data_IF_235682975854
#
_entry.id   IF_235682975854
#
_cell.length_a   1.000
_cell.length_b   1.000
_cell.length_c   1.000
_cell.angle_alpha   90.00
_cell.angle_beta   90.00
_cell.angle_gamma   90.00
#
_symmetry.space_group_name_H-M   'P 1'
#
loop_
_entity.id
_entity.type
_entity.pdbx_description
1 polymer ?
#
# COMPACT_ATOMS: atom_id res chain seq x y z
N UNK A 1 21.14 -3.40 49.81
CA UNK A 1 19.34 -2.46 49.49
C UNK A 1 19.89 -1.53 48.59
N UNK A 2 19.33 -0.96 47.62
CA UNK A 2 19.24 -0.65 46.36
C UNK A 2 19.64 -1.04 45.32
N UNK A 3 19.05 -1.90 44.40
CA UNK A 3 18.65 -2.59 43.42
C UNK A 3 18.18 -1.63 42.25
N UNK A 4 19.42 -0.96 41.85
CA UNK A 4 19.26 -0.98 40.14
C UNK A 4 17.53 0.00 39.22
N UNK A 5 18.24 1.24 39.29
CA UNK A 5 17.12 2.05 38.82
C UNK A 5 18.06 2.63 37.57
N UNK A 6 17.69 2.17 36.42
CA UNK A 6 17.14 3.21 35.21
C UNK A 6 17.51 3.01 33.49
N UNK A 7 16.61 2.99 32.87
CA UNK A 7 16.35 3.37 31.72
C UNK A 7 17.11 2.49 30.55
N UNK A 8 16.82 1.53 30.51
CA UNK A 8 17.14 0.92 29.22
C UNK A 8 15.25 0.86 28.40
N UNK A 9 15.15 2.20 27.58
CA UNK A 9 14.12 2.44 26.98
C UNK A 9 13.99 1.25 26.06
N UNK A 10 13.31 0.03 25.75
CA UNK A 10 13.33 -0.81 25.07
C UNK A 10 13.23 -0.52 23.38
N UNK A 11 13.86 -1.26 22.35
CA UNK A 11 13.88 -0.79 21.28
C UNK A 11 12.52 -0.90 20.66
N UNK A 12 12.14 0.15 19.86
CA UNK A 12 10.82 0.20 19.50
C UNK A 12 10.06 -1.47 18.79
N UNK A 13 9.42 -2.31 18.57
CA UNK A 13 9.10 -3.53 18.23
C UNK A 13 8.97 -3.60 17.09
N UNK A 14 9.19 -4.52 16.06
CA UNK A 14 9.08 -4.29 14.61
C UNK A 14 8.42 -5.80 14.18
N UNK A 15 7.24 -5.45 14.56
CA UNK A 15 6.55 -6.62 14.20
C UNK A 15 5.66 -6.19 12.58
N UNK A 16 5.25 -7.10 12.20
CA UNK A 16 4.59 -7.27 11.09
C UNK A 16 2.55 -6.78 11.20
N UNK A 17 2.14 -6.54 10.42
CA UNK A 17 0.41 -5.53 10.62
C UNK A 17 0.00 -7.30 11.61
N UNK A 18 0.20 -8.33 10.58
CA UNK A 18 -0.51 -9.64 11.23
C UNK A 18 0.29 -10.76 12.34
N UNK A 19 1.53 -10.74 12.40
CA UNK A 19 2.13 -10.34 13.65
C UNK A 19 1.41 -9.36 15.06
N UNK A 20 0.88 -8.68 14.73
CA UNK A 20 0.70 -7.58 15.47
C UNK A 20 -0.86 -7.59 16.23
N UNK A 21 -1.63 -7.97 15.08
CA UNK A 21 -3.44 -8.79 15.23
C UNK A 21 -3.26 -9.77 16.00
N UNK A 22 -2.65 -10.81 15.29
CA UNK A 22 -2.08 -12.17 16.10
C UNK A 22 -1.96 -12.37 17.73
N UNK A 23 -1.06 -11.54 18.12
CA UNK A 23 -0.69 -11.15 19.44
C UNK A 23 -1.37 -10.39 20.18
N UNK A 24 -1.82 -9.48 19.72
CA UNK A 24 -3.26 -8.94 20.46
C UNK A 24 -4.51 -9.56 20.41
N UNK A 25 -4.81 -10.68 19.32
CA UNK A 25 -6.16 -11.53 19.69
C UNK A 25 -5.79 -12.61 20.65
N UNK A 26 -4.78 -13.25 20.48
CA UNK A 26 -4.28 -14.19 21.50
C UNK A 26 -3.89 -14.05 22.97
N UNK A 27 -3.86 -12.27 23.44
CA UNK A 27 -4.14 -11.93 24.72
C UNK A 27 -5.18 -11.80 25.06
N UNK A 28 -6.33 -11.45 23.80
CA UNK A 28 -7.61 -11.23 24.50
C UNK A 28 -8.37 -12.27 24.31
N UNK A 29 -8.04 -13.47 24.00
CA UNK A 29 -8.42 -14.71 24.03
C UNK A 29 -8.00 -15.43 25.02
N UNK A 30 -6.74 -14.88 25.62
CA UNK A 30 -6.71 -15.51 27.03
C UNK A 30 -7.29 -14.56 28.46
N UNK A 31 -7.32 -13.13 28.14
CA UNK A 31 -8.44 -12.46 29.07
C UNK A 31 -9.18 -13.31 29.61
N UNK A 32 -10.45 -13.37 28.13
CA UNK A 32 -11.73 -13.77 27.95
C UNK A 32 -11.71 -14.97 28.99
N UNK A 33 -10.28 -16.06 28.97
CA UNK A 33 -10.06 -17.25 29.80
C UNK A 33 -9.81 -17.21 31.11
N UNK A 34 -9.52 -16.03 31.47
CA UNK A 34 -9.32 -15.40 32.90
C UNK A 34 -7.99 -15.08 33.14
N UNK A 35 -7.02 -15.42 32.33
CA UNK A 35 -5.95 -15.05 32.42
C UNK A 35 -5.59 -13.35 32.42
N UNK A 36 -4.55 -12.70 33.09
CA UNK A 36 -4.89 -11.49 33.02
C UNK A 36 -3.69 -11.15 31.89
N UNK A 37 -3.44 -9.61 31.60
CA UNK A 37 -2.32 -9.21 30.60
C UNK A 37 -0.68 -9.88 30.70
N UNK A 38 -0.77 -9.51 32.19
CA UNK A 38 0.42 -9.51 32.05
C UNK A 38 1.13 -11.11 32.35
N UNK A 39 0.50 -11.86 32.88
CA UNK A 39 0.73 -13.16 32.63
C UNK A 39 0.67 -13.72 31.05
N UNK A 40 -0.09 -13.13 30.32
CA UNK A 40 -0.27 -13.87 28.83
C UNK A 40 1.15 -13.11 28.49
N UNK A 41 1.64 -11.74 28.61
CA UNK A 41 2.39 -11.15 28.00
C UNK A 41 4.11 -11.76 28.60
N UNK A 42 3.37 -12.68 29.66
CA UNK A 42 5.28 -13.55 30.13
C UNK A 42 5.33 -14.65 29.55
N UNK A 43 4.06 -14.89 29.10
CA UNK A 43 3.80 -16.08 28.91
C UNK A 43 4.80 -16.54 27.27
N UNK A 44 4.00 -15.20 26.43
CA UNK A 44 4.64 -15.19 25.38
C UNK A 44 6.03 -14.46 25.48
N UNK A 45 6.62 -14.04 26.54
CA UNK A 45 7.77 -13.41 26.65
C UNK A 45 8.76 -14.89 26.68
N UNK A 46 8.52 -16.08 27.14
CA UNK A 46 9.20 -17.20 27.65
C UNK A 46 8.70 -18.40 26.50
N UNK A 47 7.91 -18.29 25.88
CA UNK A 47 7.58 -19.07 24.58
C UNK A 47 8.55 -18.42 23.49
N UNK A 48 8.68 -16.92 23.15
CA UNK A 48 9.69 -16.21 22.83
C UNK A 48 10.81 -16.82 22.45
N UNK A 49 11.60 -16.78 23.73
CA UNK A 49 12.87 -17.27 24.13
C UNK A 49 13.23 -18.65 23.78
N UNK A 50 12.30 -19.35 24.16
CA UNK A 50 12.44 -20.76 23.66
C UNK A 50 12.21 -20.85 22.09
N UNK A 51 11.74 -20.31 21.44
CA UNK A 51 11.91 -20.54 20.18
C UNK A 51 12.69 -19.48 19.18
N UNK A 52 13.27 -18.87 20.26
CA UNK A 52 14.66 -18.12 19.14
C UNK A 52 13.56 -16.61 18.53
N UNK A 53 12.35 -16.33 19.32
CA UNK A 53 11.74 -15.53 18.11
C UNK A 53 12.03 -13.81 18.77
N UNK A 54 13.35 -13.24 18.72
CA UNK A 54 13.67 -12.13 18.78
C UNK A 54 12.66 -11.21 18.85
N UNK A 55 11.90 -11.13 17.52
CA UNK A 55 10.58 -10.15 17.58
C UNK A 55 9.64 -9.76 18.44
N UNK A 56 8.93 -11.07 18.69
CA UNK A 56 7.93 -11.36 19.46
C UNK A 56 8.43 -11.13 21.08
N UNK A 57 9.92 -11.30 21.26
CA UNK A 57 10.28 -11.26 22.26
C UNK A 57 10.60 -9.67 22.86
N UNK A 58 11.43 -8.85 21.71
CA UNK A 58 11.09 -7.38 21.79
C UNK A 58 9.81 -6.85 22.06
N UNK A 59 8.72 -6.92 21.20
CA UNK A 59 7.15 -6.58 21.12
C UNK A 59 6.75 -7.09 22.74
N UNK A 60 6.80 -8.10 23.32
CA UNK A 60 6.20 -8.59 24.88
C UNK A 60 7.33 -7.81 25.80
N UNK A 61 8.33 -7.84 25.57
CA UNK A 61 9.23 -6.94 26.63
C UNK A 61 8.89 -5.64 26.88
N UNK A 62 8.52 -4.60 25.56
CA UNK A 62 8.21 -3.50 25.00
C UNK A 62 7.20 -3.10 26.52
N UNK A 63 5.63 -4.09 25.82
CA UNK A 63 4.43 -4.01 26.58
C UNK A 63 4.29 -4.13 27.91
N UNK A 64 5.30 -5.07 28.04
CA UNK A 64 5.11 -5.57 30.13
C UNK A 64 5.89 -4.11 30.41
N UNK A 65 6.90 -3.49 29.61
CA UNK A 65 7.73 -2.46 30.38
C UNK A 65 6.44 -1.21 30.33
N UNK A 66 5.79 -1.01 29.24
CA UNK A 66 4.91 -0.02 29.26
C UNK A 66 3.82 -0.40 30.32
N UNK A 67 3.14 -1.47 30.18
CA UNK A 67 2.19 -1.73 31.28
C UNK A 67 2.37 -1.44 32.53
N UNK A 68 4.07 -2.04 33.30
CA UNK A 68 4.35 -1.21 34.48
C UNK A 68 4.57 0.17 34.92
N UNK A 69 4.08 0.96 33.88
CA UNK A 69 4.28 2.31 34.23
C UNK A 69 3.12 2.34 34.49
N UNK A 70 1.92 1.86 34.03
CA UNK A 70 0.94 1.92 34.18
C UNK A 70 -0.21 2.61 33.07
N UNK A 71 0.22 2.30 32.05
CA UNK A 71 -0.37 2.83 30.61
C UNK A 71 -1.54 1.41 30.53
N UNK A 72 -2.40 1.66 29.52
CA UNK A 72 -3.40 0.89 29.28
C UNK A 72 -2.82 -0.02 28.24
N UNK A 73 -3.50 -0.92 27.58
CA UNK A 73 -3.19 -1.93 26.64
C UNK A 73 -3.30 -1.42 25.10
N UNK A 74 -3.86 -0.31 24.82
CA UNK A 74 -4.10 0.24 23.79
C UNK A 74 -3.23 1.26 23.41
N UNK A 75 -2.40 2.57 24.77
CA UNK A 75 -1.70 3.19 24.78
C UNK A 75 -0.09 2.24 25.04
N UNK A 76 -0.16 1.24 25.50
CA UNK A 76 0.85 0.23 24.94
C UNK A 76 1.40 0.28 23.47
N UNK A 77 0.37 -0.09 22.34
CA UNK A 77 0.83 -0.54 21.22
C UNK A 77 0.52 0.78 20.19
N UNK A 78 0.50 2.33 21.30
CA UNK A 78 0.70 3.25 20.30
C UNK A 78 2.40 3.36 19.92
N UNK A 79 2.16 3.90 18.28
CA UNK A 79 3.33 4.53 17.92
C UNK A 79 4.41 3.18 17.18
N UNK A 80 3.92 1.75 17.42
CA UNK A 80 4.54 0.78 16.80
C UNK A 80 3.40 -0.36 16.05
N UNK A 81 2.56 -0.45 16.81
CA UNK A 81 1.51 -1.37 16.16
C UNK A 81 0.93 -0.88 14.98
N UNK A 82 -0.28 -1.53 14.68
CA UNK A 82 -1.30 -1.17 12.91
C UNK A 82 -2.06 0.00 13.94
N UNK A 83 -2.45 1.54 13.45
CA UNK A 83 -2.92 2.36 14.07
C UNK A 83 -4.92 1.77 13.83
N UNK A 84 -5.28 0.70 13.21
CA UNK A 84 -7.20 0.54 13.62
C UNK A 84 -6.89 -0.38 15.07
N UNK A 85 -5.75 -1.36 15.07
CA UNK A 85 -5.78 -2.21 16.34
C UNK A 85 -5.74 -0.97 17.70
N UNK A 86 -4.93 0.04 17.82
CA UNK A 86 -5.11 0.71 18.90
C UNK A 86 -6.11 1.61 18.88
N UNK A 87 -6.76 2.03 18.02
CA UNK A 87 -8.13 2.47 17.97
C UNK A 87 -9.12 1.89 18.36
N UNK A 88 -8.80 0.21 17.87
CA UNK A 88 -9.72 -0.83 18.38
C UNK A 88 -9.82 -1.01 20.09
N UNK A 89 -8.00 -1.14 20.71
CA UNK A 89 -8.13 -1.18 21.53
C UNK A 89 -8.59 0.12 22.59
N UNK A 90 -8.29 0.74 22.33
CA UNK A 90 -8.30 2.34 22.79
C UNK A 90 -10.06 2.63 22.83
N UNK A 91 -10.33 2.29 21.85
CA UNK A 91 -12.09 2.28 21.70
C UNK A 91 -12.82 2.54 22.98
N UNK A 92 -12.25 0.71 24.31
CA UNK A 92 -13.09 0.76 25.57
C UNK A 92 -14.16 -0.38 25.36
N UNK A 93 -14.09 -0.84 23.98
CA UNK A 93 -15.21 -2.11 23.37
C UNK A 93 -15.03 -2.89 24.44
N UNK A 94 -16.25 -3.28 24.71
CA UNK A 94 -16.57 -4.48 25.96
C UNK A 94 -15.94 -5.67 25.32
N UNK A 95 -15.25 -6.45 25.92
CA UNK A 95 -14.49 -7.47 26.07
C UNK A 95 -14.73 -8.39 24.62
N UNK A 96 -16.15 -9.05 24.95
CA UNK A 96 -16.81 -9.59 24.01
C UNK A 96 -16.83 -9.35 22.33
N UNK A 97 -16.69 -7.60 22.53
CA UNK A 97 -17.03 -7.24 21.38
C UNK A 97 -15.37 -6.90 20.64
N UNK A 98 -14.28 -7.18 21.21
CA UNK A 98 -13.54 -6.67 21.04
C UNK A 98 -12.65 -7.73 20.39
N UNK A 99 -12.61 -8.76 20.24
CA UNK A 99 -12.12 -9.99 19.54
C UNK A 99 -13.00 -9.89 18.26
N UNK A 100 -14.15 -9.71 17.85
CA UNK A 100 -14.99 -10.01 16.82
C UNK A 100 -14.50 -8.28 15.97
N UNK A 101 -14.11 -7.39 16.28
CA UNK A 101 -13.58 -6.29 15.97
C UNK A 101 -11.80 -6.38 15.86
N UNK A 102 -11.08 -6.83 16.36
CA UNK A 102 -9.75 -7.33 16.16
C UNK A 102 -10.37 -8.42 14.57
N UNK A 103 -10.56 -9.44 14.53
CA UNK A 103 -11.24 -10.52 13.60
C UNK A 103 -11.55 -9.74 12.43
N UNK A 104 -12.14 -9.09 12.48
CA UNK A 104 -12.99 -8.26 11.29
C UNK A 104 -11.75 -7.14 10.44
N UNK A 105 -10.94 -6.90 11.40
CA UNK A 105 -9.48 -6.54 10.77
C UNK A 105 -8.65 -7.03 10.18
N UNK A 106 -8.73 -8.08 10.89
CA UNK A 106 -7.66 -9.31 10.38
C UNK A 106 -8.30 -9.65 8.57
N UNK A 107 -9.21 -9.84 8.98
CA UNK A 107 -9.72 -9.59 7.64
C UNK A 107 -9.46 -8.86 6.54
N UNK A 108 -9.71 -7.74 6.59
CA UNK A 108 -9.43 -6.66 6.05
C UNK A 108 -7.85 -6.27 6.02
N UNK A 109 -7.25 -6.39 6.43
CA UNK A 109 -5.43 -6.40 5.93
C UNK A 109 -5.41 -7.36 5.16
N UNK A 110 -6.17 -8.68 5.68
CA UNK A 110 -5.16 -10.27 4.62
C UNK A 110 -6.00 -9.50 2.85
N UNK A 111 -7.24 -9.19 2.90
CA UNK A 111 -7.64 -8.77 1.60
C UNK A 111 -7.25 -7.71 1.26
N UNK A 112 -6.80 -6.68 1.76
CA UNK A 112 -5.62 -5.69 1.18
C UNK A 112 -4.06 -6.85 0.44
N UNK A 113 -3.62 -7.26 1.29
CA UNK A 113 -2.55 -7.99 1.34
C UNK A 113 -2.73 -9.09 0.12
N UNK A 114 -3.86 -9.61 -0.15
CA UNK A 114 -4.00 -10.42 -0.87
C UNK A 114 -4.27 -9.94 -2.70
N UNK A 115 -5.12 -8.78 -2.54
CA UNK A 115 -5.18 -7.36 -3.52
C UNK A 115 -3.78 -7.27 -4.08
N UNK A 116 -2.89 -6.56 -3.22
CA UNK A 116 -1.63 -6.27 -3.38
C UNK A 116 -0.83 -7.62 -4.02
N UNK A 117 -1.24 -8.44 -3.53
CA UNK A 117 0.11 -9.46 -4.39
C UNK A 117 -0.20 -10.27 -5.52
N UNK A 118 -2.00 -10.22 -5.83
CA UNK A 118 -2.45 -10.46 -6.80
C UNK A 118 -2.11 -9.13 -8.58
N UNK A 119 -1.75 -7.95 -7.75
CA UNK A 119 -1.60 -7.09 -8.66
C UNK A 119 0.28 -7.36 -9.12
N UNK A 120 0.67 -7.20 -8.41
CA UNK A 120 2.20 -7.47 -8.34
C UNK A 120 2.57 -9.23 -9.23
N UNK A 121 1.93 -9.87 -8.89
CA UNK A 121 1.96 -11.35 -9.74
C UNK A 121 1.27 -11.27 -10.86
N UNK A 122 0.16 -10.30 -11.43
CA UNK A 122 0.03 -10.12 -12.24
C UNK A 122 0.99 -9.12 -13.85
N UNK A 123 1.81 -8.32 -13.02
CA UNK A 123 2.31 -7.61 -13.45
C UNK A 123 3.62 -7.74 -13.99
N UNK A 124 4.04 -8.66 -12.86
CA UNK A 124 5.81 -9.61 -12.38
C UNK A 124 6.48 -10.04 -14.33
N UNK A 125 5.22 -10.48 -14.61
CA UNK A 125 5.10 -11.45 -15.84
C UNK A 125 5.61 -10.17 -17.37
N UNK A 126 4.42 -9.44 -17.36
CA UNK A 126 4.52 -7.96 -18.59
C UNK A 126 5.77 -7.50 -18.34
N UNK A 127 6.20 -7.23 -16.91
CA UNK A 127 7.37 -6.15 -17.11
C UNK A 127 8.80 -6.78 -17.00
N UNK A 128 8.96 -8.34 -16.73
CA UNK A 128 10.52 -9.10 -17.23
C UNK A 128 10.24 -8.76 -18.85
N UNK A 129 9.26 -9.23 -19.34
CA UNK A 129 8.85 -9.47 -20.64
C UNK A 129 9.62 -8.29 -21.66
N UNK A 130 8.84 -6.92 -20.99
CA UNK A 130 9.15 -5.57 -22.01
C UNK A 130 10.78 -5.08 -21.18
N UNK A 131 11.34 -5.66 -19.90
CA UNK A 131 13.01 -5.60 -20.10
C UNK A 131 13.57 -6.53 -19.89
N UNK A 132 13.09 -7.50 -20.77
CA UNK A 132 14.07 -8.47 -21.63
C UNK A 132 14.05 -7.95 -22.88
N UNK A 133 12.86 -7.30 -23.73
CA UNK A 133 12.51 -6.84 -24.61
C UNK A 133 13.67 -5.67 -25.04
N UNK A 134 14.03 -4.55 -24.02
CA UNK A 134 14.54 -3.79 -23.67
C UNK A 134 16.51 -3.94 -23.85
N UNK A 135 16.93 -5.32 -23.17
CA UNK A 135 18.25 -5.96 -23.33
C UNK A 135 18.36 -6.19 -24.76
N UNK A 136 17.58 -6.82 -25.27
CA UNK A 136 17.68 -7.44 -26.72
C UNK A 136 17.83 -6.29 -27.95
N UNK A 137 16.89 -5.24 -27.96
CA UNK A 137 17.04 -4.50 -28.63
C UNK A 137 18.28 -3.38 -28.40
N UNK A 138 18.93 -2.97 -27.01
CA UNK A 138 20.17 -2.68 -26.41
C UNK A 138 21.35 -3.51 -27.64
N UNK A 139 21.17 -4.81 -27.10
CA UNK A 139 22.28 -5.75 -27.56
C UNK A 139 22.12 -5.48 -29.02
N UNK A 140 21.32 -5.73 -29.68
CA UNK A 140 21.12 -5.64 -31.24
C UNK A 140 21.83 -4.75 -31.73
N UNK A 141 21.26 -3.67 -30.84
CA UNK A 141 21.37 -2.02 -31.26
C UNK A 141 22.66 -1.91 -31.63
N UNK A 142 23.82 -2.24 -30.48
CA UNK A 142 24.74 -1.61 -30.03
C UNK A 142 25.68 -3.13 -30.54
N UNK A 143 25.83 -4.73 -30.54
CA UNK A 143 26.74 -4.90 -30.87
C UNK A 143 26.70 -5.89 -32.15
N UNK A 144 24.98 -6.17 -32.24
CA UNK A 144 24.85 -7.06 -33.92
C UNK A 144 24.99 -6.63 -34.42
N UNK A 145 24.07 -5.05 -34.66
CA UNK A 145 24.08 -3.89 -36.03
C UNK A 145 25.87 -3.77 -36.43
N UNK A 146 26.15 -3.10 -35.40
CA UNK A 146 27.69 -2.91 -35.89
C UNK A 146 28.37 -3.73 -36.59
N UNK A 147 28.67 -4.81 -35.91
CA UNK A 147 29.66 -5.73 -36.69
C UNK A 147 28.89 -6.41 -37.43
N UNK A 148 27.70 -6.28 -38.03
CA UNK A 148 27.26 -6.86 -39.29
C UNK A 148 27.64 -5.56 -40.32
N UNK A 149 27.08 -4.20 -39.80
CA UNK A 149 27.76 -3.27 -40.84
C UNK A 149 28.80 -2.99 -40.98
N UNK A 150 30.15 -3.46 -39.97
CA UNK A 150 31.47 -3.26 -40.65
C UNK A 150 32.05 -3.29 -41.88
N UNK A 151 32.22 -1.95 -42.20
CA UNK A 151 32.75 -2.35 -43.75
C UNK A 151 31.86 -1.08 -44.92
N UNK A 152 30.27 -1.23 -44.47
CA UNK A 152 29.87 -0.59 -45.19
C UNK A 152 29.20 0.87 -44.82
N UNK A 153 28.97 1.91 -45.24
CA UNK A 153 29.04 3.67 -44.48
C UNK A 153 27.46 3.74 -43.91
N UNK A 154 27.56 4.31 -42.28
CA UNK A 154 26.26 4.65 -41.93
C UNK A 154 25.31 5.11 -42.86
N UNK A 155 25.67 5.34 -44.30
CA UNK A 155 24.73 6.53 -45.31
C UNK A 155 23.66 4.97 -45.85
N UNK A 156 24.42 3.63 -46.07
CA UNK A 156 23.89 2.79 -46.32
C UNK A 156 22.63 1.82 -45.44
N UNK A 157 22.69 2.15 -44.14
CA UNK A 157 21.68 2.10 -43.39
C UNK A 157 20.03 1.93 -43.93
N UNK A 158 19.52 0.89 -43.44
CA UNK A 158 17.87 0.94 -43.89
C UNK A 158 16.87 1.86 -42.56
N UNK A 159 16.16 2.34 -43.10
CA UNK A 159 15.47 3.44 -41.97
C UNK A 159 15.26 2.83 -40.71
N UNK A 160 15.04 1.26 -40.70
CA UNK A 160 14.26 0.92 -39.42
C UNK A 160 15.84 0.41 -38.53
N UNK A 161 16.70 -0.32 -39.03
CA UNK A 161 18.04 -0.17 -38.54
C UNK A 161 18.56 0.75 -37.72
N UNK A 162 18.60 2.12 -38.66
CA UNK A 162 18.84 3.53 -37.67
C UNK A 162 17.98 3.59 -36.62
N UNK A 163 16.91 3.83 -36.99
CA UNK A 163 15.74 3.69 -35.66
C UNK A 163 16.32 2.89 -34.72
N UNK A 164 16.72 1.35 -34.73
CA UNK A 164 16.93 0.80 -33.59
C UNK A 164 18.48 0.93 -33.18
N UNK A 165 19.12 1.53 -34.51
CA UNK A 165 20.67 1.93 -33.36
C UNK A 165 20.60 3.43 -32.51
N UNK A 166 19.81 4.08 -32.83
CA UNK A 166 19.69 5.40 -32.30
C UNK A 166 18.59 4.92 -31.08
N UNK A 167 17.85 3.99 -31.12
CA UNK A 167 16.94 3.96 -29.56
C UNK A 167 17.71 3.07 -28.78
N UNK A 168 18.63 2.04 -29.35
CA UNK A 168 19.92 1.80 -28.38
C UNK A 168 20.65 2.67 -27.77
N UNK A 169 21.03 3.57 -28.59
CA UNK A 169 21.99 4.51 -28.20
C UNK A 169 21.34 5.29 -26.96
N UNK A 170 20.05 5.77 -27.16
CA UNK A 170 19.49 6.36 -26.19
C UNK A 170 19.08 5.75 -24.87
N UNK A 171 18.98 4.53 -25.11
CA UNK A 171 18.99 3.50 -24.24
C UNK A 171 20.32 3.33 -23.28
N UNK A 172 21.15 3.25 -23.88
CA UNK A 172 22.30 3.12 -23.37
C UNK A 172 23.29 4.59 -22.46
N UNK A 173 22.41 5.68 -22.91
CA UNK A 173 22.65 7.11 -23.00
C UNK A 173 21.95 7.03 -21.03
N UNK A 174 20.53 6.89 -21.37
CA UNK A 174 19.28 6.90 -20.52
C UNK A 174 19.01 5.74 -19.30
N UNK A 175 19.67 4.77 -19.58
CA UNK A 175 19.31 3.54 -18.98
C UNK A 175 20.01 3.49 -17.41
N UNK A 176 21.25 3.92 -17.28
CA UNK A 176 21.98 4.42 -15.87
C UNK A 176 21.07 5.58 -15.25
N UNK A 177 20.90 6.44 -16.08
CA UNK A 177 20.42 7.51 -15.46
C UNK A 177 18.63 7.41 -15.08
N UNK A 178 18.08 6.76 -15.67
CA UNK A 178 16.50 6.26 -15.55
C UNK A 178 16.18 5.03 -14.76
N UNK A 179 17.49 4.66 -14.53
CA UNK A 179 17.69 3.35 -13.37
C UNK A 179 17.46 4.14 -11.85
N UNK A 180 18.68 4.91 -12.13
CA UNK A 180 18.49 6.27 -10.44
C UNK A 180 18.17 6.88 -10.59
N UNK A 181 17.04 7.19 -11.60
CA UNK A 181 16.17 8.35 -11.29
C UNK A 181 14.63 7.40 -10.57
N UNK A 182 14.12 6.12 -11.47
CA UNK A 182 13.33 5.64 -10.70
C UNK A 182 13.68 5.03 -10.07
N UNK A 183 14.90 4.54 -9.36
CA UNK A 183 15.11 4.09 -7.85
C UNK A 183 15.05 5.12 -6.86
N UNK A 184 15.67 6.66 -7.32
CA UNK A 184 15.46 7.45 -6.48
C UNK A 184 13.77 8.06 -6.37
N UNK A 185 12.97 7.64 -7.37
CA UNK A 185 11.60 8.17 -7.47
C UNK A 185 11.33 7.30 -6.20
N UNK A 186 11.61 5.57 -6.61
CA UNK A 186 11.04 5.02 -5.72
C UNK A 186 11.16 5.09 -4.20
N UNK A 187 12.21 5.34 -3.71
CA UNK A 187 13.05 5.82 -2.15
C UNK A 187 12.12 6.87 -1.89
N UNK A 188 12.27 8.07 -2.43
CA UNK A 188 11.35 9.30 -2.68
C UNK A 188 10.09 8.98 -2.66
N UNK A 189 9.22 8.06 -3.21
CA UNK A 189 7.75 7.63 -2.77
C UNK A 189 7.61 6.98 -1.66
N UNK A 190 8.37 6.24 -1.05
CA UNK A 190 8.62 4.94 -0.08
C UNK A 190 8.56 6.38 1.26
N UNK A 191 9.93 7.06 0.71
CA UNK A 191 10.16 7.88 2.25
C UNK A 191 9.00 9.24 2.48
N UNK A 192 8.68 9.92 1.12
CA UNK A 192 7.76 11.19 1.41
C UNK A 192 6.06 10.31 1.69
N UNK A 193 6.11 9.22 1.77
CA UNK A 193 4.78 9.18 2.43
C UNK A 193 4.21 9.83 3.26
N UNK A 194 4.66 11.10 3.62
CA UNK A 194 4.51 12.06 4.45
C UNK A 194 4.32 13.39 3.88
N UNK A 195 2.77 13.78 2.62
CA UNK A 195 2.46 15.15 2.85
C UNK A 195 2.22 15.16 1.03
N UNK A 196 1.40 14.76 0.68
CA UNK A 196 1.08 15.41 -1.03
C UNK A 196 -0.06 16.15 -0.97
N UNK A 197 -0.13 17.74 -0.48
CA UNK A 197 -0.85 18.62 -1.05
C UNK A 197 -0.25 19.67 -1.54
N UNK A 198 -0.15 19.74 -2.81
CA UNK A 198 0.86 20.57 -3.65
C UNK A 198 -0.07 20.93 -5.27
N UNK A 199 -0.18 21.84 -5.48
CA UNK A 199 -0.15 22.01 -7.44
C UNK A 199 -0.23 20.90 -8.06
N UNK A 200 0.88 20.55 -8.15
CA UNK A 200 0.84 18.97 -8.76
C UNK A 200 -0.07 18.03 -8.25
N UNK A 201 -0.67 17.56 -7.61
CA UNK A 201 -2.14 16.94 -7.06
C UNK A 201 -3.24 17.52 -8.64
N UNK A 202 -3.13 18.48 -9.29
CA UNK A 202 -4.24 18.23 -10.38
C UNK A 202 -3.62 17.81 -11.75
N UNK A 203 -2.16 17.50 -12.19
CA UNK A 203 -1.47 17.68 -12.94
C UNK A 203 -1.50 15.42 -12.84
N UNK A 204 -1.24 15.20 -11.82
CA UNK A 204 -1.03 13.92 -11.14
C UNK A 204 -2.78 13.28 -10.83
N UNK A 205 -3.38 13.57 -11.14
CA UNK A 205 -5.33 13.33 -10.83
C UNK A 205 -5.70 12.57 -11.77
N UNK A 206 -5.51 12.87 -12.91
CA UNK A 206 -5.42 12.33 -14.06
C UNK A 206 -4.98 10.96 -14.31
N UNK A 207 -3.93 10.65 -13.76
CA UNK A 207 -2.85 9.39 -13.62
C UNK A 207 -3.58 7.91 -13.17
N UNK A 208 -3.97 7.04 -13.98
CA UNK A 208 -4.61 5.86 -13.23
C UNK A 208 -4.05 5.77 -12.05
N UNK A 209 -2.89 5.25 -11.92
CA UNK A 209 -2.64 4.80 -10.56
C UNK A 209 -2.74 5.75 -9.41
N UNK A 210 -3.09 7.34 -9.59
CA UNK A 210 -3.29 7.96 -8.31
C UNK A 210 -4.95 7.49 -8.13
N UNK A 211 -5.92 7.40 -9.16
CA UNK A 211 -6.97 7.44 -9.08
C UNK A 211 -7.26 5.87 -7.92
N UNK A 212 -6.53 4.68 -8.20
CA UNK A 212 -6.35 3.83 -7.87
C UNK A 212 -5.93 3.81 -6.13
N UNK A 213 -5.10 4.37 -5.98
CA UNK A 213 -4.67 4.61 -4.75
C UNK A 213 -5.33 5.62 -4.06
N UNK A 214 -6.22 6.82 -4.37
CA UNK A 214 -7.31 6.79 -3.60
C UNK A 214 -8.57 6.36 -3.47
N UNK A 215 -8.89 5.37 -4.37
CA UNK A 215 -9.95 4.34 -4.24
C UNK A 215 -9.48 3.38 -2.94
N UNK A 216 -8.21 3.11 -2.92
CA UNK A 216 -8.06 1.89 -1.57
C UNK A 216 -7.26 3.19 -0.35
N UNK A 217 -7.12 4.54 -0.81
CA UNK A 217 -7.62 4.70 0.53
C UNK A 217 -8.61 5.48 1.46
N UNK A 218 -9.72 5.32 0.15
CA UNK A 218 -11.29 5.77 0.62
C UNK A 218 -11.63 4.18 1.17
N UNK A 219 -11.59 3.49 0.71
CA UNK A 219 -11.48 1.72 1.39
C UNK A 219 -11.02 1.49 2.59
N UNK A 220 -10.06 2.14 2.93
CA UNK A 220 -9.64 1.97 4.27
C UNK A 220 -9.62 3.01 4.75
N UNK A 221 -10.20 4.09 5.02
CA UNK A 221 -11.28 5.26 5.61
C UNK A 221 -11.90 4.70 5.50
N UNK A 222 -13.22 4.27 5.19
CA UNK A 222 -14.27 3.71 5.06
C UNK A 222 -14.27 2.24 5.84
N UNK A 223 -13.31 1.48 5.88
CA UNK A 223 -13.39 0.47 6.70
C UNK A 223 -12.97 0.94 8.38
N UNK A 224 -11.92 1.79 8.18
CA UNK A 224 -11.92 1.99 9.65
C UNK A 224 -12.82 3.10 10.17
N UNK A 225 -13.74 3.64 9.77
CA UNK A 225 -15.07 4.42 10.17
C UNK A 225 -16.10 3.39 10.46
N UNK A 226 -16.55 2.43 10.20
CA UNK A 226 -17.34 1.87 9.69
C UNK A 226 -16.46 0.61 11.25
N UNK A 227 -15.75 0.37 11.18
CA UNK A 227 -15.41 -0.23 12.43
C UNK A 227 -15.77 0.76 13.65
N UNK A 228 -15.19 1.52 13.31
CA UNK A 228 -15.20 2.87 14.55
C UNK A 228 -17.00 3.30 14.66
N UNK A 229 -17.42 3.45 14.13
CA UNK A 229 -19.32 3.82 14.08
C UNK A 229 -19.50 2.42 14.79
N UNK A 230 -19.17 1.21 14.64
CA UNK A 230 -19.81 -0.18 15.23
C UNK A 230 -19.62 0.10 16.44
N UNK A 231 -17.94 -0.26 16.75
CA UNK A 231 -17.47 -0.26 17.94
C UNK A 231 -16.81 1.05 19.28
N UNK A 232 -16.71 2.43 18.85
CA UNK A 232 -16.71 3.23 19.75
C UNK A 232 -17.84 4.38 19.80
N UNK A 233 -18.04 4.54 20.92
CA UNK A 233 -18.90 5.83 21.67
C UNK A 233 -18.96 7.19 20.72
N UNK A 234 -17.54 7.55 19.96
CA UNK A 234 -17.32 8.96 19.62
C UNK A 234 -16.35 8.76 18.07
N UNK A 235 -17.24 9.41 17.21
CA UNK A 235 -16.30 8.84 15.26
C UNK A 235 -15.40 10.05 15.68
N UNK A 236 -15.22 11.17 16.22
CA UNK A 236 -14.35 12.40 16.25
C UNK A 236 -13.26 11.86 17.06
N UNK A 237 -13.50 11.17 18.43
CA UNK A 237 -12.39 11.07 19.04
C UNK A 237 -11.57 9.51 18.12
N UNK A 238 -12.09 8.84 17.66
CA UNK A 238 -11.53 7.88 16.35
C UNK A 238 -10.91 8.44 15.57
N UNK A 239 -11.58 9.38 14.89
CA UNK A 239 -10.64 10.58 14.17
C UNK A 239 -9.33 11.28 14.63
N UNK A 240 -9.19 11.61 15.41
CA UNK A 240 -8.16 12.19 16.35
C UNK A 240 -7.25 11.01 16.62
N UNK A 241 -7.44 9.67 16.82
CA UNK A 241 -6.65 8.93 16.98
C UNK A 241 -5.87 8.13 15.67
N UNK A 242 -6.60 8.05 14.80
CA UNK A 242 -6.82 7.81 13.08
C UNK A 242 -5.80 8.35 12.83
N UNK A 243 -6.29 10.04 12.91
CA UNK A 243 -5.03 11.12 11.91
C UNK A 243 -3.69 11.02 12.44
N UNK A 244 -3.24 10.88 14.26
CA UNK A 244 -1.96 10.95 14.34
C UNK A 244 -1.33 9.44 13.57
N UNK A 245 -1.98 8.26 13.32
CA UNK A 245 -1.12 7.89 12.70
C UNK A 245 -1.94 7.48 10.97
N UNK A 246 -2.18 8.09 11.01
CA UNK A 246 -2.64 7.88 8.76
C UNK A 246 -0.81 8.33 8.82
N UNK A 247 -0.89 8.35 7.16
CA UNK A 247 -0.08 9.44 6.11
C UNK A 247 -0.94 9.18 5.12
N UNK A 248 0.14 10.27 4.34
CA UNK A 248 -0.39 10.76 3.29
C UNK A 248 -1.90 11.25 3.15
N UNK A 249 -2.50 11.15 1.80
CA UNK A 249 -4.06 11.56 1.52
C UNK A 249 -5.04 10.74 2.72
N UNK A 250 -4.57 10.15 3.78
CA UNK A 250 -5.61 10.01 4.34
C UNK A 250 -5.44 10.37 5.54
N UNK A 251 -4.16 10.88 5.77
CA UNK A 251 -4.17 11.70 7.58
C UNK A 251 -5.11 13.32 6.84
N UNK A 252 -5.13 13.62 5.50
CA UNK A 252 -5.11 15.18 5.52
C UNK A 252 -7.15 14.99 5.16
N UNK A 253 -8.07 13.66 4.79
CA UNK A 253 -9.17 13.20 5.05
C UNK A 253 -9.48 13.08 6.27
N UNK A 254 -8.84 12.81 7.10
CA UNK A 254 -9.02 12.88 8.34
C UNK A 254 -9.01 14.07 9.24
N UNK A 255 -8.14 14.83 8.78
CA UNK A 255 -7.97 16.46 9.11
C UNK A 255 -9.54 17.33 8.65
N UNK A 256 -9.57 17.20 7.49
CA UNK A 256 -11.01 17.18 6.97
C UNK A 256 -12.37 17.39 7.93
N UNK A 257 -11.91 15.39 8.10
CA UNK A 257 -13.59 15.40 9.04
C UNK A 257 -13.34 16.22 10.23
N UNK A 258 -12.42 15.71 10.73
CA UNK A 258 -12.12 17.05 12.37
C UNK A 258 -12.37 18.27 12.59
N UNK A 259 -12.16 19.10 11.42
CA UNK A 259 -12.21 20.31 10.63
C UNK A 259 -14.06 20.28 10.57
N UNK A 260 -14.72 19.64 10.01
CA UNK A 260 -16.20 19.23 9.55
C UNK A 260 -16.84 19.38 11.29
N UNK A 261 -16.22 18.40 11.85
CA UNK A 261 -16.66 18.42 13.89
C UNK A 261 -16.52 19.79 14.45
N UNK A 262 -15.33 20.16 14.60
CA UNK A 262 -15.54 21.35 14.63
C UNK A 262 -16.57 22.88 14.59
N UNK A 263 -16.85 22.53 13.17
CA UNK A 263 -17.54 23.48 12.32
C UNK A 263 -19.11 22.67 12.49
N UNK A 264 -19.24 21.98 13.80
CA UNK A 264 -21.17 21.56 14.50
C UNK A 264 -21.88 20.76 12.99
N UNK A 265 -20.81 20.06 12.62
CA UNK A 265 -21.41 19.03 11.99
C UNK A 265 -21.92 17.66 12.62
N UNK A 266 -23.24 17.46 12.49
CA UNK A 266 -23.54 16.05 13.18
C UNK A 266 -23.69 15.09 12.41
N UNK A 267 -24.48 15.64 10.66
CA UNK A 267 -24.57 14.28 9.99
C UNK A 267 -23.24 13.55 9.49
N UNK A 268 -23.17 12.22 9.47
CA UNK A 268 -22.20 11.58 9.09
C UNK A 268 -21.75 11.83 7.45
N UNK A 269 -23.07 11.80 6.72
CA UNK A 269 -22.75 12.80 5.01
C UNK A 269 -21.72 13.60 5.28
N UNK A 270 -21.91 15.03 5.98
CA UNK A 270 -21.20 15.94 6.38
C UNK A 270 -19.67 16.28 6.57
N UNK A 271 -19.95 15.76 7.56
CA UNK A 271 -18.22 15.18 8.14
C UNK A 271 -17.88 14.02 7.04
N UNK A 272 -18.13 12.97 6.76
CA UNK A 272 -18.17 12.30 5.34
C UNK A 272 -17.26 12.76 4.16
N UNK A 273 -18.08 14.31 3.90
CA UNK A 273 -17.54 15.26 2.61
C UNK A 273 -15.69 16.01 2.78
N UNK A 274 -15.34 15.17 2.84
CA UNK A 274 -13.90 15.65 2.57
C UNK A 274 -13.44 15.61 1.25
N UNK A 275 -14.45 15.25 0.11
CA UNK A 275 -13.82 14.90 -1.33
C UNK A 275 -13.45 13.78 -1.66
N UNK A 276 -13.25 13.00 -0.37
CA UNK A 276 -12.84 11.52 -0.31
C UNK A 276 -14.07 10.76 -1.12
N UNK A 277 -15.29 11.01 -1.32
CA UNK A 277 -16.23 10.15 -1.56
C UNK A 277 -17.29 10.50 -3.13
N UNK A 278 -17.12 9.65 -3.58
CA UNK A 278 -18.50 10.41 -4.58
C UNK A 278 -19.59 10.96 -4.34
N UNK A 279 -20.19 11.91 -4.83
CA UNK A 279 -21.47 12.58 -4.28
C UNK A 279 -22.71 11.49 -4.30
N UNK A 280 -22.69 10.48 -4.94
CA UNK A 280 -23.43 9.17 -4.68
C UNK A 280 -23.35 8.09 -3.54
N UNK A 281 -22.37 8.21 -3.23
CA UNK A 281 -22.06 7.75 -1.82
C UNK A 281 -22.12 8.46 -0.30
N UNK A 282 -22.29 9.70 -0.50
CA UNK A 282 -22.69 10.88 0.24
C UNK A 282 -24.07 10.82 0.26
N UNK A 283 -24.65 10.67 -1.05
CA UNK A 283 -26.45 10.27 -0.90
C UNK A 283 -26.91 9.25 -0.46
N UNK A 284 -26.42 8.57 -0.62
CA UNK A 284 -26.72 7.34 -0.20
C UNK A 284 -26.69 7.10 1.49
N UNK A 285 -24.91 7.67 2.13
CA UNK A 285 -25.13 7.99 3.66
C UNK A 285 -25.95 9.41 4.61
N UNK A 286 -26.39 9.68 3.53
CA UNK A 286 -27.50 11.06 3.48
C UNK A 286 -29.01 10.58 3.96
N UNK A 287 -29.26 9.69 2.87
CA UNK A 287 -30.69 8.88 2.79
C UNK A 287 -31.13 7.88 3.98
N UNK A 288 -29.64 7.46 4.60
CA UNK A 288 -29.31 6.84 5.59
C UNK A 288 -30.23 7.60 6.98
N UNK A 289 -31.09 7.76 7.28
CA UNK A 289 -31.70 8.06 8.63
C UNK A 289 -32.13 7.19 9.31
N UNK A 290 -31.48 6.72 9.98
CA UNK A 290 -31.12 5.00 10.82
C UNK A 290 -31.07 4.93 12.43
N UNK A 291 -31.94 4.26 13.19
CA UNK A 291 -31.24 4.36 14.61
C UNK A 291 -29.46 3.79 14.50
N UNK A 292 -28.47 4.33 15.59
CA UNK A 292 -27.08 3.90 15.48
C UNK A 292 -26.36 2.72 15.10
N UNK A 293 -27.11 1.47 15.05
CA UNK A 293 -26.93 0.14 14.58
C UNK A 293 -27.12 0.03 13.19
N UNK A 294 -27.82 0.78 12.71
CA UNK A 294 -28.49 0.65 11.48
C UNK A 294 -27.62 1.64 10.76
N UNK A 295 -26.98 2.70 11.10
CA UNK A 295 -26.03 3.77 10.24
C UNK A 295 -24.92 2.75 10.16
N UNK A 296 -24.16 2.05 11.39
CA UNK A 296 -22.70 1.57 11.21
C UNK A 296 -22.58 0.30 10.34
N UNK A 297 -24.29 -0.55 10.47
CA UNK A 297 -23.93 -1.57 9.13
C UNK A 297 -24.01 -1.30 7.94
N UNK A 298 -24.47 -0.15 7.61
CA UNK A 298 -24.42 0.72 6.12
C UNK A 298 -23.56 1.17 5.79
N UNK A 299 -22.58 1.89 6.68
CA UNK A 299 -20.99 2.31 6.67
C UNK A 299 -20.09 1.19 6.27
N UNK A 300 -20.88 -0.05 7.03
CA UNK A 300 -19.83 -0.79 6.86
C UNK A 300 -20.31 -2.11 4.80
N UNK A 301 -21.35 -1.85 4.97
CA UNK A 301 -21.75 -2.50 3.59
C UNK A 301 -21.60 -1.17 2.21
N UNK A 302 -21.74 0.10 2.62
CA UNK A 302 -20.64 1.16 1.51
C UNK A 302 -19.38 0.92 1.59
N UNK A 303 -18.47 0.76 2.46
CA UNK A 303 -17.46 0.35 2.74
C UNK A 303 -17.16 -1.16 2.00
N UNK A 304 -17.80 -2.01 1.99
CA UNK A 304 -17.76 -3.46 1.24
C UNK A 304 -18.43 -3.04 -0.28
N UNK A 305 -19.17 -2.28 -0.56
CA UNK A 305 -19.59 -1.98 -1.99
C UNK A 305 -18.20 -1.19 -2.91
N UNK A 306 -17.91 0.09 -1.68
CA UNK A 306 -16.94 0.56 -2.20
C UNK A 306 -15.46 0.03 -2.48
N UNK A 307 -14.98 -1.65 -1.84
CA UNK A 307 -13.58 -2.25 -1.51
C UNK A 307 -14.36 -2.68 -3.19
N UNK A 308 -15.09 -3.35 -2.94
CA UNK A 308 -15.85 -4.36 -4.39
C UNK A 308 -15.49 -3.72 -5.61
N UNK A 309 -15.67 -2.35 -5.42
CA UNK A 309 -15.68 -0.90 -6.93
C UNK A 309 -14.11 -0.60 -6.58
N UNK A 310 -13.57 -0.48 -5.91
CA UNK A 310 -11.97 -0.66 -5.73
C UNK A 310 -11.06 -1.49 -6.51
N UNK A 311 -11.85 -2.83 -6.37
CA UNK A 311 -11.24 -4.14 -6.76
C UNK A 311 -11.18 -4.15 -8.22
N UNK A 312 -12.47 -4.22 -8.76
CA UNK A 312 -13.22 -3.80 -9.94
C UNK A 312 -12.10 -3.12 -11.41
N UNK A 313 -12.36 -1.94 -10.75
CA UNK A 313 -11.58 -0.81 -11.50
C UNK A 313 -10.61 -1.10 -11.47
N UNK A 314 -9.71 -1.67 -10.53
CA UNK A 314 -8.47 -1.86 -10.22
C UNK A 314 -7.75 -3.06 -11.33
N UNK A 315 -8.98 -4.40 -11.29
CA UNK A 315 -8.36 -5.37 -12.12
C UNK A 315 -9.29 -4.86 -13.94
N UNK A 316 -10.18 -4.01 -13.77
CA UNK A 316 -9.90 -3.49 -15.27
C UNK A 316 -8.85 -2.62 -15.83
N UNK A 317 -8.48 -1.75 -15.14
CA UNK A 317 -7.26 -0.65 -15.60
C UNK A 317 -6.20 -1.53 -15.75
N UNK A 318 -5.91 -2.49 -14.77
CA UNK A 318 -4.35 -3.33 -14.51
C UNK A 318 -4.59 -3.99 -15.49
N UNK A 319 -5.73 -4.64 -16.37
CA UNK A 319 -5.86 -5.60 -17.60
C UNK A 319 -5.41 -4.36 -19.23
N UNK A 320 -5.65 -3.02 -19.09
CA UNK A 320 -5.57 -2.06 -19.89
C UNK A 320 -3.85 -1.59 -20.29
N UNK A 321 -3.03 -1.76 -18.58
CA UNK A 321 -1.85 -1.16 -18.51
C UNK A 321 -1.33 -2.57 -18.90
N UNK A 322 -1.51 -4.03 -18.61
CA UNK A 322 -0.96 -4.97 -18.88
C UNK A 322 -1.00 -5.21 -20.41
N UNK A 323 -1.81 -4.91 -21.15
CA UNK A 323 -1.99 -5.20 -22.26
C UNK A 323 -1.17 -4.27 -23.47
N UNK A 324 -1.58 -2.76 -22.76
CA UNK A 324 0.05 -2.32 -23.18
C UNK A 324 0.75 -2.51 -23.23
N UNK A 325 1.66 -3.05 -22.02
CA UNK A 325 2.75 -3.32 -22.01
C UNK A 325 3.63 -4.51 -22.60
N UNK A 326 2.56 -5.07 -22.93
CA UNK A 326 2.65 -6.66 -24.34
C UNK A 326 2.89 -6.07 -25.42
N UNK A 327 1.58 -5.15 -25.98
CA UNK A 327 1.70 -4.28 -27.06
C UNK A 327 3.11 -3.51 -27.13
N UNK A 328 3.83 -3.00 -26.65
CA UNK A 328 4.74 -2.29 -26.80
C UNK A 328 5.86 -3.08 -26.70
N UNK A 329 6.11 -4.40 -25.86
CA UNK A 329 7.30 -4.94 -25.99
C UNK A 329 7.19 -5.90 -27.40
N UNK A 330 6.08 -6.32 -27.83
CA UNK A 330 5.90 -7.29 -28.86
C UNK A 330 6.06 -6.32 -30.42
N UNK A 331 5.98 -5.19 -30.00
CA UNK A 331 6.47 -4.12 -31.05
C UNK A 331 8.06 -3.65 -30.96
N UNK A 332 8.57 -3.96 -30.02
CA UNK A 332 9.96 -3.72 -29.53
C UNK A 332 10.65 -5.53 -30.49
N UNK A 333 10.05 -6.36 -29.93
CA UNK A 333 10.75 -7.52 -30.35
C UNK A 333 10.85 -7.28 -32.27
N UNK A 334 9.37 -6.88 -32.50
CA UNK A 334 9.19 -7.06 -34.17
C UNK A 334 10.34 -6.22 -34.49
N UNK A 335 10.35 -4.91 -33.92
CA UNK A 335 11.30 -3.79 -34.58
C UNK A 335 12.57 -4.49 -34.71
N UNK A 336 13.56 -5.44 -33.29
CA UNK A 336 14.57 -6.01 -33.53
C UNK A 336 14.45 -6.74 -34.78
N UNK A 337 13.84 -7.42 -35.25
CA UNK A 337 14.22 -8.94 -35.74
C UNK A 337 14.28 -7.98 -37.28
N UNK A 338 12.67 -7.16 -37.46
CA UNK A 338 12.91 -6.71 -38.66
C UNK A 338 14.06 -5.84 -39.22
N UNK A 339 14.74 -5.07 -38.58
CA UNK A 339 16.15 -4.59 -38.48
C UNK A 339 16.80 -5.44 -38.74
N UNK A 340 17.47 -6.56 -37.92
CA UNK A 340 18.35 -7.27 -38.64
C UNK A 340 18.64 -8.20 -39.59
N UNK A 341 17.07 -8.91 -39.92
CA UNK A 341 16.73 -9.60 -41.47
C UNK A 341 16.67 -8.39 -42.29
N UNK A 342 16.75 -6.89 -42.38
CA UNK A 342 16.59 -6.06 -43.62
C UNK A 342 18.40 -6.04 -43.51
N UNK A 343 18.91 -6.14 -42.78
CA UNK A 343 20.25 -5.70 -43.05
C UNK A 343 20.87 -6.85 -42.94
N UNK A 344 20.97 -8.26 -42.65
CA UNK A 344 21.43 -9.71 -43.50
C UNK A 344 20.57 -9.91 -44.83
N UNK A 345 19.97 -9.21 -45.01
CA UNK A 345 19.12 -8.98 -46.47
C UNK A 345 19.86 -8.34 -47.60
N UNK A 346 20.22 -7.00 -47.33
CA UNK A 346 20.88 -5.47 -47.93
C UNK A 346 22.42 -6.53 -48.18
N UNK A 347 22.84 -7.61 -47.18
CA UNK A 347 24.03 -7.62 -47.31
C UNK A 347 24.42 -8.74 -48.56
N UNK A 348 23.05 -10.19 -48.51
CA UNK A 348 23.14 -10.85 -49.48
C UNK A 348 23.36 -10.31 -50.94
N UNK A 349 21.99 -9.23 -51.11
CA UNK A 349 21.97 -8.36 -52.36
C UNK A 349 22.80 -7.90 -52.85
N UNK A 350 24.16 -7.33 -51.71
CA UNK A 350 25.20 -6.78 -52.79
C UNK A 350 26.21 -7.97 -52.41
N UNK A 351 26.62 -9.16 -52.12
CA UNK A 351 27.14 -10.52 -52.65
C UNK A 351 26.85 -11.18 -53.81
N UNK A 352 25.83 -10.98 -54.07
CA UNK A 352 25.06 -11.51 -55.56
C UNK A 352 25.63 -10.35 -56.74
#
# INVERSE_FOLDING_TARGET
MSWWGSKQVGKVPRLTDSEQLQLALDLMNWMRQGVNVWQGLNMVLVSSRELGDAKLETASRFLLAELSEGKSLGQAFHGWANPELVVILDSGVKADNLIGAIQELERNVQLKRKLLQAIVRQLIYPISLFATSLVALWFVGTQILPRLLDGYGQAEMLPVAVAVSEMANLIQLLFVPCILLLVSLIIWVLSNRKVYTSTFHRLVSTTVFYQVYRLFCAVSVLNQLSLMAKYSRSLARSCVILKNHAQGLVKHHYQVMLEHYANGYTELSDVMNSGLLESSSLMRLRMSSGRQSERSQQIYELAINLSRKAESITRRRLKVVVWSLYSISFLLVVATVVATAQTVFYMLEQWS
#
